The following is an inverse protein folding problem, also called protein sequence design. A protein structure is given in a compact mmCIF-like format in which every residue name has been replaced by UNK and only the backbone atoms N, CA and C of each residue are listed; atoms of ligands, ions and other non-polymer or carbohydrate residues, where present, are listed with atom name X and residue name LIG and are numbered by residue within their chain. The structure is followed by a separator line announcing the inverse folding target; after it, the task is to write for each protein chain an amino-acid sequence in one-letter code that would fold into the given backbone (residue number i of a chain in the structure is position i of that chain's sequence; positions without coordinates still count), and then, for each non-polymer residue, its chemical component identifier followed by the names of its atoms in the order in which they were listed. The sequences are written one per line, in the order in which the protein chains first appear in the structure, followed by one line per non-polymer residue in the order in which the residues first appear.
data_IF_113689473607
#
_entry.id   IF_113689473607
#
_cell.length_a   1.000
_cell.length_b   1.000
_cell.length_c   1.000
_cell.angle_alpha   90.00
_cell.angle_beta   90.00
_cell.angle_gamma   90.00
#
_symmetry.space_group_name_H-M   'P 1'
#
loop_
_entity.id
_entity.type
_entity.pdbx_description
1 polymer ?
#
# COMPACT_ATOMS: atom_id res chain seq x y z
N UNK A 1 -2.99 110.51 4.92
CA UNK A 1 -3.61 111.86 4.84
C UNK A 1 -3.92 112.76 5.67
N UNK A 2 -3.17 114.01 6.06
CA UNK A 2 -3.33 114.91 6.67
C UNK A 2 -2.47 114.73 8.39
N UNK A 3 -1.75 115.13 9.00
CA UNK A 3 -0.88 116.52 8.63
C UNK A 3 -1.26 117.62 9.54
N UNK A 4 -0.51 118.08 10.09
CA UNK A 4 -1.28 119.82 10.69
C UNK A 4 -1.79 119.74 12.40
N UNK A 5 -0.38 120.11 12.94
CA UNK A 5 0.21 121.03 13.57
C UNK A 5 -0.51 121.49 14.74
N UNK A 6 0.07 122.12 16.10
CA UNK A 6 -0.07 123.14 16.92
C UNK A 6 -1.40 124.28 16.52
N UNK A 7 -0.77 125.21 17.09
CA UNK A 7 0.34 126.27 18.37
C UNK A 7 0.03 126.39 19.82
N UNK A 8 1.22 126.84 20.36
CA UNK A 8 1.46 127.53 21.32
C UNK A 8 1.05 129.24 20.83
N UNK A 9 0.84 130.36 22.04
CA UNK A 9 1.71 131.41 21.93
C UNK A 9 1.96 131.97 23.41
N UNK A 10 3.01 132.63 23.52
CA UNK A 10 3.68 133.21 24.01
C UNK A 10 2.45 134.83 24.77
N UNK A 11 2.68 134.97 26.11
CA UNK A 11 3.00 136.03 26.99
C UNK A 11 2.54 137.65 26.88
N UNK A 12 2.37 138.09 27.71
CA UNK A 12 2.49 139.50 27.71
C UNK A 12 2.79 140.18 29.41
N UNK A 13 3.30 140.57 29.90
CA UNK A 13 3.62 141.26 31.00
C UNK A 13 3.02 142.36 30.80
N UNK A 14 2.54 143.09 31.85
CA UNK A 14 1.99 144.59 32.06
C UNK A 14 2.59 144.57 33.53
N UNK A 15 3.64 145.85 33.75
CA UNK A 15 4.74 146.38 34.77
C UNK A 15 3.82 148.05 34.44
N UNK A 16 3.84 148.50 35.92
CA UNK A 16 3.93 150.19 36.45
C UNK A 16 2.55 150.63 37.05
N UNK A 17 2.51 150.54 37.97
CA UNK A 17 1.31 151.74 38.38
C UNK A 17 1.97 152.28 40.32
N UNK A 18 2.76 153.23 40.21
CA UNK A 18 3.60 153.77 41.29
C UNK A 18 2.52 154.86 41.42
N UNK A 19 2.65 156.02 42.66
CA UNK A 19 2.38 157.36 42.52
C UNK A 19 0.57 157.31 43.29
N UNK A 20 0.55 157.54 43.92
CA UNK A 20 0.66 158.62 45.29
C UNK A 20 -0.11 158.62 46.55
N UNK A 21 0.58 158.74 47.61
CA UNK A 21 0.05 159.04 49.54
C UNK A 21 -1.02 160.22 49.16
N UNK A 22 -2.23 160.19 49.32
CA UNK A 22 -3.15 160.82 50.49
C UNK A 22 -2.38 160.59 51.86
N UNK A 23 -2.40 161.48 52.88
CA UNK A 23 -1.89 161.76 53.98
C UNK A 23 -2.87 161.22 55.11
N UNK A 24 -2.32 160.89 56.39
CA UNK A 24 -2.67 160.65 57.60
C UNK A 24 -4.26 159.79 57.77
N UNK A 25 -4.42 158.57 57.97
CA UNK A 25 -5.08 158.02 59.39
C UNK A 25 -5.21 156.53 58.99
N UNK A 26 -4.73 155.75 60.08
CA UNK A 26 -5.36 154.28 60.64
C UNK A 26 -4.87 153.36 59.64
N UNK A 27 -3.75 152.51 60.58
CA UNK A 27 -2.92 151.42 60.19
C UNK A 27 -4.20 150.00 59.98
N UNK A 28 -5.43 150.37 60.36
CA UNK A 28 -6.18 148.99 60.37
C UNK A 28 -6.48 148.77 59.09
N UNK A 29 -7.01 149.43 58.28
CA UNK A 29 -7.53 149.19 57.22
C UNK A 29 -6.92 148.64 56.21
N UNK A 30 -5.47 148.69 56.33
CA UNK A 30 -4.65 147.88 55.45
C UNK A 30 -4.49 146.65 55.26
N UNK A 31 -4.49 146.11 57.01
CA UNK A 31 -4.53 144.72 57.46
C UNK A 31 -5.60 143.94 57.28
N UNK A 32 -7.19 144.68 57.08
CA UNK A 32 -8.08 143.95 56.74
C UNK A 32 -8.25 143.94 55.20
N UNK A 33 -7.34 144.74 54.36
CA UNK A 33 -7.34 144.07 52.72
C UNK A 33 -6.51 142.89 52.24
N UNK A 34 -5.40 142.71 53.27
CA UNK A 34 -4.51 141.90 53.11
C UNK A 34 -5.10 140.45 53.32
N UNK A 35 -5.76 140.54 54.85
CA UNK A 35 -6.93 139.36 55.11
C UNK A 35 -8.17 138.68 54.68
N UNK A 36 -8.67 139.77 53.67
CA UNK A 36 -9.68 139.56 52.74
C UNK A 36 -8.98 138.94 51.40
N UNK A 37 -7.83 139.00 51.42
CA UNK A 37 -6.75 138.50 50.01
C UNK A 37 -6.47 137.36 50.15
N UNK A 38 -6.03 137.08 51.33
CA UNK A 38 -5.61 135.59 51.88
C UNK A 38 -6.92 134.88 52.01
N UNK A 39 -7.75 135.19 52.60
CA UNK A 39 -9.25 134.07 52.16
C UNK A 39 -9.87 133.71 50.99
N UNK A 40 -9.56 134.29 50.05
CA UNK A 40 -9.81 134.47 48.79
C UNK A 40 -8.85 133.42 47.98
N UNK A 41 -7.66 133.53 48.49
CA UNK A 41 -6.40 132.41 47.95
C UNK A 41 -6.28 131.25 48.32
N UNK A 42 -7.03 131.29 50.02
CA UNK A 42 -7.45 129.73 50.57
C UNK A 42 -8.84 129.55 50.27
N UNK A 43 -9.57 129.58 49.53
CA UNK A 43 -10.71 129.84 48.83
C UNK A 43 -10.57 128.74 47.68
N UNK A 44 -10.09 129.62 46.55
CA UNK A 44 -9.61 129.30 45.70
C UNK A 44 -8.46 128.40 45.38
N UNK A 45 -7.57 127.95 46.27
CA UNK A 45 -7.31 126.40 46.18
C UNK A 45 -7.65 125.43 47.04
N UNK A 46 -8.29 125.53 47.70
CA UNK A 46 -9.85 124.96 48.29
C UNK A 46 -10.47 124.13 46.82
N UNK A 47 -11.02 125.18 46.66
CA UNK A 47 -11.92 124.87 45.12
C UNK A 47 -10.89 124.04 44.03
N UNK A 48 -9.79 124.36 43.73
CA UNK A 48 -9.20 123.82 42.63
C UNK A 48 -8.87 122.29 43.05
N UNK A 49 -9.02 122.36 44.52
CA UNK A 49 -8.44 120.53 45.12
C UNK A 49 -9.33 119.68 45.21
N UNK A 50 -10.76 120.48 45.67
CA UNK A 50 -11.91 119.74 45.43
C UNK A 50 -12.87 119.28 43.78
N UNK A 51 -11.85 119.81 42.60
CA UNK A 51 -12.16 119.93 41.63
C UNK A 51 -11.75 118.59 41.27
N UNK A 52 -10.25 118.51 41.81
CA UNK A 52 -9.03 117.45 41.26
C UNK A 52 -9.69 115.89 41.95
N UNK A 53 -9.99 116.34 43.20
CA UNK A 53 -10.57 115.31 43.83
C UNK A 53 -11.75 114.93 43.10
N UNK A 54 -12.75 115.49 42.62
CA UNK A 54 -13.97 115.03 42.45
C UNK A 54 -13.86 114.27 40.71
N UNK A 55 -13.12 114.64 39.79
CA UNK A 55 -12.47 114.66 38.67
C UNK A 55 -11.99 112.92 38.89
N UNK A 56 -10.84 112.72 39.92
CA UNK A 56 -10.20 111.18 40.24
C UNK A 56 -11.26 110.09 41.07
N UNK A 57 -12.43 110.73 41.43
CA UNK A 57 -13.13 110.17 41.64
C UNK A 57 -13.96 109.22 40.66
N UNK A 58 -14.53 110.47 39.57
CA UNK A 58 -15.00 110.09 38.91
C UNK A 58 -14.68 109.46 37.37
N UNK A 59 -13.08 109.53 37.07
CA UNK A 59 -12.19 108.53 36.72
C UNK A 59 -12.43 107.20 36.95
N UNK A 60 -12.22 107.24 38.97
CA UNK A 60 -12.25 105.23 39.03
C UNK A 60 -13.50 104.90 39.27
N UNK A 61 -14.58 105.81 39.11
CA UNK A 61 -16.10 104.89 39.31
C UNK A 61 -16.27 104.48 37.66
N UNK A 62 -15.76 105.37 36.86
CA UNK A 62 -16.02 104.49 34.99
C UNK A 62 -14.73 103.26 35.59
N UNK A 63 -13.66 103.43 35.98
CA UNK A 63 -12.83 102.21 36.20
C UNK A 63 -13.51 101.05 36.69
N UNK A 64 -13.89 101.28 37.72
CA UNK A 64 -15.12 100.07 38.95
C UNK A 64 -15.96 99.72 37.33
N UNK A 65 -17.30 100.86 37.20
CA UNK A 65 -17.84 100.90 36.15
C UNK A 65 -17.60 99.38 35.26
N UNK A 66 -16.08 99.50 34.10
CA UNK A 66 -15.64 98.74 32.96
C UNK A 66 -15.10 97.29 34.31
N UNK A 67 -14.47 97.59 34.89
CA UNK A 67 -13.61 96.17 35.07
C UNK A 67 -14.99 95.52 36.17
N UNK A 68 -15.92 95.72 36.51
CA UNK A 68 -17.09 94.87 36.81
C UNK A 68 -18.17 93.64 36.08
N UNK A 69 -17.87 94.43 34.89
CA UNK A 69 -18.95 93.40 33.77
C UNK A 69 -18.01 92.49 33.27
N UNK A 70 -16.50 93.29 32.92
CA UNK A 70 -15.44 92.28 32.23
C UNK A 70 -15.23 91.03 33.42
N UNK A 71 -15.17 91.25 34.63
CA UNK A 71 -14.71 89.93 35.37
C UNK A 71 -15.66 89.14 35.22
N UNK A 72 -16.93 89.75 35.37
CA UNK A 72 -18.26 88.99 35.22
C UNK A 72 -17.98 88.09 33.67
N UNK A 73 -17.96 88.20 33.01
CA UNK A 73 -17.81 87.48 30.93
C UNK A 73 -16.96 86.92 31.60
N UNK A 74 -15.20 87.40 32.18
CA UNK A 74 -14.50 86.30 32.12
C UNK A 74 -14.60 85.10 32.99
N UNK A 75 -15.35 84.94 33.83
CA UNK A 75 -15.49 83.96 35.00
C UNK A 75 -16.61 83.70 34.29
N UNK A 76 -18.22 84.05 33.16
CA UNK A 76 -18.65 83.14 32.12
C UNK A 76 -17.77 82.04 31.66
N UNK A 77 -17.18 82.74 30.72
CA UNK A 77 -16.06 82.01 30.02
C UNK A 77 -15.83 80.79 30.20
N UNK A 78 -15.47 80.85 31.39
CA UNK A 78 -14.29 80.18 32.28
C UNK A 78 -15.32 79.11 32.62
N UNK A 79 -16.22 79.46 33.44
CA UNK A 79 -17.34 78.63 33.92
C UNK A 79 -17.79 77.81 31.98
N UNK A 80 -18.24 78.16 31.11
CA UNK A 80 -18.83 77.61 30.08
C UNK A 80 -17.47 76.66 30.04
N UNK A 81 -16.51 77.33 29.08
CA UNK A 81 -14.93 76.02 29.13
C UNK A 81 -14.62 75.20 30.05
N UNK A 82 -14.98 74.88 31.15
CA UNK A 82 -15.13 73.92 32.18
C UNK A 82 -16.01 73.06 32.15
N UNK A 83 -17.35 73.40 32.34
CA UNK A 83 -18.22 72.22 31.86
C UNK A 83 -17.66 72.01 30.59
N UNK A 84 -17.81 72.48 29.36
CA UNK A 84 -17.36 71.63 28.23
C UNK A 84 -16.40 70.80 28.31
N UNK A 85 -15.47 71.02 28.68
CA UNK A 85 -14.17 70.06 29.32
C UNK A 85 -14.28 68.81 29.90
N UNK A 86 -15.34 69.23 31.06
CA UNK A 86 -15.68 68.29 32.06
C UNK A 86 -16.64 67.14 31.14
N UNK A 87 -17.75 67.82 30.32
CA UNK A 87 -18.87 66.75 29.19
C UNK A 87 -17.68 66.16 28.35
N UNK A 88 -16.47 66.67 27.90
CA UNK A 88 -15.99 66.07 26.74
C UNK A 88 -15.23 64.37 27.81
N UNK A 89 -14.77 65.21 28.58
CA UNK A 89 -14.19 64.24 29.31
C UNK A 89 -14.83 62.58 29.78
N UNK A 90 -16.22 62.91 30.39
CA UNK A 90 -17.38 62.14 30.76
C UNK A 90 -17.84 61.47 29.39
N UNK A 91 -17.64 61.76 28.60
CA UNK A 91 -17.90 61.67 27.20
C UNK A 91 -17.08 60.45 26.84
N UNK A 92 -15.74 60.82 27.08
CA UNK A 92 -14.53 59.63 26.42
C UNK A 92 -14.68 58.97 27.98
N UNK A 93 -14.47 58.92 28.98
CA UNK A 93 -14.38 57.98 30.36
C UNK A 93 -15.81 57.12 29.80
N UNK A 94 -17.14 57.30 29.30
CA UNK A 94 -17.83 56.31 29.04
C UNK A 94 -17.97 55.30 27.87
N UNK A 95 -16.86 55.88 26.51
CA UNK A 95 -16.49 55.17 25.60
C UNK A 95 -15.43 54.70 25.59
N UNK A 96 -14.35 54.88 26.51
CA UNK A 96 -13.23 54.28 26.84
C UNK A 96 -13.23 52.67 27.35
N UNK A 97 -14.24 52.49 27.99
CA UNK A 97 -14.60 51.09 28.44
C UNK A 97 -15.16 50.09 27.76
N UNK A 98 -15.96 50.83 26.75
CA UNK A 98 -16.61 50.24 25.75
C UNK A 98 -15.48 49.67 24.68
N UNK A 99 -14.39 50.64 24.26
CA UNK A 99 -13.71 50.48 23.49
C UNK A 99 -12.82 48.95 23.85
N UNK A 100 -12.36 49.25 25.37
CA UNK A 100 -11.83 48.22 25.95
C UNK A 100 -12.17 46.93 25.86
N UNK A 101 -13.54 46.96 26.45
CA UNK A 101 -14.48 45.39 26.26
C UNK A 101 -14.62 45.05 24.93
N UNK A 102 -14.47 45.68 23.87
CA UNK A 102 -14.42 45.14 22.05
C UNK A 102 -13.29 44.85 21.88
N UNK A 103 -12.56 45.61 22.48
CA UNK A 103 -10.72 44.48 21.98
C UNK A 103 -10.73 43.44 22.84
N UNK A 104 -10.92 43.74 24.28
CA UNK A 104 -10.35 41.94 24.84
C UNK A 104 -11.12 40.87 24.43
N UNK A 105 -12.32 40.83 23.75
CA UNK A 105 -13.44 40.48 22.78
C UNK A 105 -12.86 40.02 21.22
N UNK A 106 -12.08 41.13 21.12
CA UNK A 106 -11.45 40.19 20.16
C UNK A 106 -10.49 39.54 19.74
N UNK A 107 -9.29 40.06 20.79
CA UNK A 107 -7.59 39.27 21.25
C UNK A 107 -8.68 37.80 21.65
N UNK A 108 -9.52 37.14 22.38
CA UNK A 108 -10.40 36.26 22.63
C UNK A 108 -10.60 35.68 21.43
N UNK A 109 -11.05 36.33 20.63
CA UNK A 109 -11.58 35.64 19.14
C UNK A 109 -10.33 35.17 17.97
N UNK A 110 -9.85 35.85 18.34
CA UNK A 110 -8.25 35.95 17.56
C UNK A 110 -7.59 34.64 17.88
N UNK A 111 -7.34 34.38 18.91
CA UNK A 111 -7.03 33.35 20.16
C UNK A 111 -7.71 32.02 19.87
N UNK A 112 -8.65 32.01 19.65
CA UNK A 112 -9.81 30.90 19.58
C UNK A 112 -9.39 30.74 18.09
N UNK A 113 -9.59 31.49 16.85
CA UNK A 113 -9.51 31.14 15.75
C UNK A 113 -7.99 30.71 15.35
N UNK A 114 -6.72 31.13 15.50
CA UNK A 114 -5.58 30.59 15.89
C UNK A 114 -5.48 29.19 16.45
N UNK A 115 -6.41 28.71 17.53
CA UNK A 115 -6.08 27.67 18.25
C UNK A 115 -6.90 26.65 17.04
N UNK A 116 -7.94 27.16 16.69
CA UNK A 116 -8.82 26.28 15.44
C UNK A 116 -7.78 25.73 14.47
N UNK A 117 -6.93 26.71 13.94
CA UNK A 117 -6.28 26.89 12.80
C UNK A 117 -5.18 25.85 13.21
N UNK A 118 -4.59 25.50 13.87
CA UNK A 118 -3.72 24.60 14.35
C UNK A 118 -4.79 22.94 14.57
N UNK A 119 -5.73 23.18 15.12
CA UNK A 119 -6.11 21.74 15.25
C UNK A 119 -6.48 21.26 13.61
N UNK A 120 -7.01 22.14 12.53
CA UNK A 120 -7.78 22.03 11.48
C UNK A 120 -6.50 21.62 11.03
N UNK A 121 -5.31 22.20 10.97
CA UNK A 121 -4.13 21.63 10.18
C UNK A 121 -3.58 20.31 10.80
N UNK A 122 -3.83 19.98 12.10
CA UNK A 122 -3.17 18.57 12.36
C UNK A 122 -4.42 17.75 12.13
N UNK A 123 -5.56 18.06 12.09
CA UNK A 123 -6.47 17.04 11.39
C UNK A 123 -5.95 16.94 10.18
N UNK A 124 -6.38 17.41 9.20
CA UNK A 124 -5.60 17.63 7.92
C UNK A 124 -4.46 16.37 7.28
N UNK A 125 -3.50 16.96 8.41
CA UNK A 125 -2.39 16.02 8.12
C UNK A 125 -2.28 14.86 8.65
N UNK A 126 -3.35 14.48 9.83
CA UNK A 126 -3.73 13.16 10.25
C UNK A 126 -4.67 12.73 9.06
N UNK A 127 -5.42 13.12 8.48
CA UNK A 127 -6.66 12.34 7.07
C UNK A 127 -5.36 11.99 6.02
N UNK A 128 -4.44 13.20 5.64
CA UNK A 128 -3.54 13.31 4.72
C UNK A 128 -2.31 11.69 4.75
N UNK A 129 -2.03 11.66 6.39
CA UNK A 129 -1.06 10.68 6.23
C UNK A 129 -2.15 9.24 6.13
N UNK A 130 -3.42 9.20 6.66
CA UNK A 130 -3.90 7.58 6.95
C UNK A 130 -4.43 7.36 5.88
N UNK A 131 -4.77 8.40 4.83
CA UNK A 131 -5.39 8.47 2.94
C UNK A 131 -3.81 7.64 2.13
N UNK A 132 -2.75 8.54 2.35
CA UNK A 132 -1.38 7.59 2.00
C UNK A 132 -1.01 6.56 2.18
N UNK A 133 -1.07 6.16 3.44
CA UNK A 133 -1.10 4.69 3.96
C UNK A 133 -2.11 3.85 3.52
N UNK A 134 -3.38 4.08 3.23
CA UNK A 134 -4.35 3.11 2.72
C UNK A 134 -3.68 3.13 0.95
N UNK A 135 -3.49 4.17 0.24
CA UNK A 135 -3.31 4.01 -0.77
C UNK A 135 -1.84 3.37 -1.18
N UNK A 136 -0.65 2.74 -0.51
CA UNK A 136 0.30 2.20 0.00
C UNK A 136 -0.68 0.61 0.43
N UNK A 137 -1.39 0.72 1.28
CA UNK A 137 -1.43 -0.98 1.22
C UNK A 137 -2.43 -1.73 0.55
N UNK A 138 -3.45 -0.29 -0.74
CA UNK A 138 -3.81 -1.04 -2.14
C UNK A 138 -2.94 -1.40 -2.79
N UNK A 139 -1.99 -0.39 -3.17
CA UNK A 139 -1.00 -0.57 -4.33
C UNK A 139 -0.13 -2.06 -4.00
N UNK A 140 -0.09 -2.43 -2.57
CA UNK A 140 0.69 -3.82 -2.22
C UNK A 140 -0.07 -4.98 -2.43
N UNK A 141 -1.29 -4.38 -2.10
CA UNK A 141 -2.19 -5.73 -2.35
C UNK A 141 -2.18 -6.25 -3.73
N UNK A 142 -2.27 -5.21 -4.87
CA UNK A 142 -2.64 -5.44 -6.01
C UNK A 142 -1.39 -5.79 -7.24
N UNK A 143 0.00 -5.39 -6.30
CA UNK A 143 1.38 -6.15 -6.91
C UNK A 143 1.44 -7.64 -6.39
N UNK A 144 0.80 -7.39 -5.32
CA UNK A 144 1.30 -9.37 -4.44
C UNK A 144 0.09 -9.84 -5.84
N UNK A 145 -1.24 -9.21 -5.92
CA UNK A 145 -2.10 -10.44 -6.81
C UNK A 145 -1.37 -10.32 -8.10
N UNK A 146 -1.08 -9.33 -8.63
CA UNK A 146 -0.34 -9.68 -10.08
C UNK A 146 0.60 -10.71 -10.33
N UNK A 147 1.82 -10.43 -9.05
CA UNK A 147 3.13 -11.97 -8.98
C UNK A 147 1.93 -12.90 -8.84
N UNK A 148 1.29 -13.23 -7.89
CA UNK A 148 0.16 -14.89 -7.57
C UNK A 148 -0.48 -14.83 -8.98
N UNK A 149 -0.86 -14.15 -10.01
CA UNK A 149 -1.55 -14.32 -10.84
C UNK A 149 -0.51 -14.65 -12.17
N UNK A 150 0.82 -14.24 -12.09
CA UNK A 150 1.70 -14.60 -13.07
C UNK A 150 2.14 -15.96 -12.62
N UNK A 151 2.22 -16.22 -11.30
CA UNK A 151 2.84 -17.59 -10.66
C UNK A 151 1.63 -18.47 -10.88
N UNK A 152 0.79 -18.96 -11.20
CA UNK A 152 -0.83 -19.43 -11.37
C UNK A 152 -0.38 -19.83 -12.53
N UNK A 153 -0.50 -18.76 -14.07
CA UNK A 153 -0.65 -18.25 -14.98
C UNK A 153 0.80 -19.59 -15.65
N UNK A 154 1.76 -19.54 -14.71
CA UNK A 154 3.07 -20.43 -15.14
C UNK A 154 2.97 -21.70 -14.49
N UNK A 155 2.32 -21.82 -13.48
CA UNK A 155 2.09 -23.14 -13.32
C UNK A 155 0.80 -23.89 -14.25
N UNK A 156 -0.20 -23.46 -14.72
CA UNK A 156 -1.05 -23.81 -15.25
C UNK A 156 -0.35 -24.31 -17.05
N UNK A 157 0.48 -23.39 -17.36
CA UNK A 157 1.35 -23.68 -18.71
C UNK A 157 2.22 -24.98 -18.07
N UNK A 158 2.98 -24.96 -17.42
CA UNK A 158 3.84 -26.16 -16.87
C UNK A 158 2.60 -27.46 -17.02
N UNK A 159 1.99 -27.32 -15.75
CA UNK A 159 1.13 -28.42 -16.07
C UNK A 159 0.25 -29.41 -17.08
N UNK A 160 -0.28 -28.14 -18.04
CA UNK A 160 -1.19 -28.45 -19.44
C UNK A 160 0.64 -28.89 -19.84
N UNK A 161 1.76 -28.63 -20.50
CA UNK A 161 2.92 -29.57 -21.06
C UNK A 161 3.03 -30.50 -20.15
N UNK A 162 2.94 -31.09 -18.86
CA UNK A 162 3.38 -32.08 -18.10
C UNK A 162 2.49 -33.19 -18.57
N UNK A 163 0.45 -32.89 -18.67
CA UNK A 163 -0.67 -33.33 -19.38
C UNK A 163 -0.15 -34.07 -20.42
N UNK A 164 0.09 -33.36 -21.13
CA UNK A 164 0.54 -33.53 -23.23
C UNK A 164 1.51 -34.40 -22.90
N UNK A 165 2.84 -34.59 -22.17
CA UNK A 165 4.05 -35.62 -21.93
C UNK A 165 3.56 -36.76 -21.68
N UNK A 166 2.63 -36.80 -20.50
CA UNK A 166 2.36 -38.00 -19.81
C UNK A 166 1.28 -38.55 -20.54
N UNK A 167 -0.11 -37.93 -22.04
CA UNK A 167 -0.55 -38.79 -22.76
C UNK A 167 0.67 -39.21 -23.89
N UNK A 168 1.33 -38.54 -24.21
CA UNK A 168 2.61 -38.93 -25.15
C UNK A 168 2.96 -40.50 -24.71
N UNK A 169 3.77 -40.44 -23.44
CA UNK A 169 4.33 -41.67 -22.75
C UNK A 169 3.46 -43.13 -22.61
N UNK A 170 2.30 -42.08 -22.39
CA UNK A 170 1.19 -43.50 -22.33
C UNK A 170 1.11 -44.04 -23.60
N UNK A 171 0.80 -43.61 -24.87
CA UNK A 171 0.36 -44.14 -26.27
C UNK A 171 1.57 -44.80 -26.42
N UNK A 172 3.31 -44.46 -26.18
CA UNK A 172 4.34 -45.37 -26.17
C UNK A 172 4.45 -46.40 -25.60
N UNK A 173 4.10 -46.22 -24.63
CA UNK A 173 4.04 -47.40 -23.54
C UNK A 173 3.00 -48.26 -24.57
N UNK A 174 1.72 -48.41 -24.64
CA UNK A 174 1.15 -49.08 -25.56
C UNK A 174 1.66 -49.72 -26.79
N UNK A 175 2.33 -48.89 -27.86
CA UNK A 175 2.74 -49.32 -28.72
C UNK A 175 4.10 -50.12 -28.60
N UNK A 176 4.86 -50.21 -27.70
CA UNK A 176 6.23 -49.98 -27.43
C UNK A 176 5.79 -51.98 -26.36
N UNK A 177 4.53 -52.17 -25.22
CA UNK A 177 3.71 -53.63 -25.09
C UNK A 177 3.42 -53.98 -26.45
N UNK A 178 2.91 -53.42 -26.98
CA UNK A 178 2.57 -54.15 -28.73
C UNK A 178 3.55 -55.19 -29.28
N UNK A 179 4.73 -54.23 -29.36
CA UNK A 179 5.54 -54.36 -30.22
C UNK A 179 6.25 -55.53 -29.46
N UNK A 180 6.85 -55.37 -28.28
CA UNK A 180 7.07 -56.21 -27.74
C UNK A 180 6.84 -57.71 -27.84
N UNK A 181 4.87 -57.79 -27.09
CA UNK A 181 4.23 -58.84 -27.37
C UNK A 181 4.44 -59.25 -28.80
N UNK A 182 4.50 -58.60 -30.25
CA UNK A 182 4.37 -59.53 -31.63
C UNK A 182 5.77 -59.94 -31.69
N UNK A 183 7.05 -59.75 -31.00
CA UNK A 183 8.35 -59.83 -31.16
C UNK A 183 8.75 -61.34 -30.61
N UNK A 184 8.01 -61.25 -28.81
CA UNK A 184 7.86 -62.50 -28.73
C UNK A 184 6.94 -63.93 -29.10
N UNK A 185 5.85 -63.66 -29.75
CA UNK A 185 5.02 -64.60 -30.94
C UNK A 185 6.06 -65.29 -31.81
N UNK A 186 6.72 -63.78 -32.76
CA UNK A 186 7.41 -64.59 -33.03
C UNK A 186 8.62 -65.45 -33.35
N UNK A 187 9.23 -65.02 -31.89
CA UNK A 187 10.26 -65.64 -31.51
C UNK A 187 9.77 -67.39 -31.10
N UNK A 188 8.78 -67.18 -30.38
CA UNK A 188 8.22 -68.42 -29.84
C UNK A 188 7.60 -69.37 -30.70
N UNK A 189 7.15 -68.60 -32.31
CA UNK A 189 6.85 -69.60 -33.53
C UNK A 189 8.49 -70.49 -33.78
N UNK A 190 9.72 -69.33 -33.84
CA UNK A 190 10.52 -69.68 -34.55
C UNK A 190 10.88 -70.95 -33.76
N UNK A 191 11.50 -70.60 -32.37
CA UNK A 191 11.66 -71.94 -31.32
C UNK A 191 10.86 -73.19 -31.49
N UNK A 192 9.27 -72.86 -31.51
CA UNK A 192 8.55 -74.42 -31.98
C UNK A 192 9.12 -74.73 -32.99
N UNK A 193 9.35 -74.63 -34.26
CA UNK A 193 9.88 -74.61 -35.60
C UNK A 193 11.68 -75.86 -35.07
N UNK A 194 12.02 -75.26 -34.48
CA UNK A 194 13.37 -75.83 -34.10
C UNK A 194 13.18 -77.14 -33.30
N UNK A 195 12.13 -77.06 -32.29
CA UNK A 195 12.32 -77.90 -31.69
C UNK A 195 11.70 -79.31 -31.91
N UNK A 196 10.53 -79.21 -32.79
CA UNK A 196 10.47 -80.24 -33.66
C UNK A 196 11.83 -81.18 -34.54
N UNK A 197 12.36 -80.34 -35.04
CA UNK A 197 13.49 -80.88 -35.46
C UNK A 197 14.92 -81.39 -34.34
N UNK A 198 15.20 -80.88 -33.49
CA UNK A 198 15.71 -81.74 -32.30
C UNK A 198 15.11 -82.51 -31.93
N UNK A 199 13.82 -83.14 -31.68
CA UNK A 199 13.25 -84.16 -31.31
C UNK A 199 13.57 -85.31 -32.26
N UNK A 200 13.29 -85.02 -33.96
CA UNK A 200 13.27 -86.48 -34.80
C UNK A 200 15.08 -86.46 -34.64
N UNK A 201 16.02 -85.56 -33.91
CA UNK A 201 17.19 -86.04 -34.34
C UNK A 201 17.71 -86.76 -33.02
N UNK A 202 17.31 -86.34 -31.87
CA UNK A 202 17.00 -87.55 -30.97
C UNK A 202 16.46 -88.65 -30.99
N UNK A 203 15.48 -88.77 -31.15
CA UNK A 203 14.29 -90.31 -31.65
C UNK A 203 15.73 -91.06 -32.67
N UNK A 204 16.49 -90.33 -33.61
CA UNK A 204 17.25 -90.76 -34.83
C UNK A 204 17.99 -91.29 -33.72
N UNK A 205 19.40 -90.76 -33.05
CA UNK A 205 19.94 -91.03 -32.07
C UNK A 205 19.62 -92.14 -31.41
N UNK A 206 18.88 -91.81 -30.65
CA UNK A 206 18.17 -92.57 -29.60
C UNK A 206 18.35 -94.47 -30.31
N UNK A 207 17.54 -94.48 -31.19
CA UNK A 207 16.81 -95.80 -31.61
C UNK A 207 18.62 -96.66 -32.41
N UNK A 208 19.45 -95.46 -33.04
CA UNK A 208 20.58 -95.86 -33.58
C UNK A 208 21.09 -96.52 -32.53
N UNK A 209 21.75 -95.91 -30.99
CA UNK A 209 22.47 -96.46 -30.24
C UNK A 209 21.51 -97.81 -29.52
N UNK A 210 20.39 -98.35 -29.72
CA UNK A 210 20.07 -99.52 -29.24
C UNK A 210 20.20 -100.41 -30.58
N UNK A 211 19.79 -100.31 -31.73
CA UNK A 211 20.17 -100.86 -32.66
C UNK A 211 21.62 -101.51 -33.30
N UNK A 212 22.57 -100.68 -32.35
CA UNK A 212 23.95 -100.61 -32.51
C UNK A 212 24.50 -101.77 -31.23
N UNK A 213 23.32 -102.01 -30.41
CA UNK A 213 23.64 -102.61 -28.75
C UNK A 213 23.15 -103.97 -29.27
N UNK A 214 21.87 -103.95 -29.95
CA UNK A 214 21.21 -104.98 -30.12
C UNK A 214 22.45 -106.25 -30.91
N UNK A 215 22.49 -105.60 -32.25
CA UNK A 215 23.60 -105.99 -32.98
C UNK A 215 24.79 -106.54 -32.33
N UNK A 216 25.56 -105.80 -31.24
CA UNK A 216 26.55 -106.28 -30.83
C UNK A 216 26.70 -106.77 -29.50
N UNK A 217 25.53 -107.42 -29.20
CA UNK A 217 24.91 -108.47 -28.20
C UNK A 217 25.08 -109.62 -28.89
N UNK A 218 24.92 -110.21 -30.12
CA UNK A 218 24.11 -110.87 -30.87
C UNK A 218 22.93 -111.83 -30.71
N UNK A 219 22.16 -111.34 -30.15
CA UNK A 219 20.80 -111.30 -29.10
C UNK A 219 20.13 -112.18 -30.63
N UNK A 220 20.08 -110.91 -31.88
CA UNK A 220 19.10 -110.81 -32.52
C UNK A 220 19.72 -110.34 -34.02
N UNK A 221 19.25 -111.23 -35.11
CA UNK A 221 19.79 -110.80 -37.02
C UNK A 221 19.34 -109.68 -36.65
N UNK A 222 19.56 -108.53 -37.81
CA UNK A 222 19.38 -107.35 -38.11
C UNK A 222 18.47 -106.68 -38.40
N UNK A 223 17.03 -107.36 -38.87
CA UNK A 223 15.81 -107.55 -38.74
C UNK A 223 15.52 -107.40 -37.69
N UNK A 224 15.01 -108.11 -36.94
CA UNK A 224 14.34 -108.20 -35.67
C UNK A 224 15.27 -107.12 -34.10
N UNK A 225 16.39 -106.98 -34.61
CA UNK A 225 17.51 -105.80 -33.60
C UNK A 225 16.63 -104.04 -34.17
N UNK A 226 16.73 -104.38 -35.59
CA UNK A 226 16.22 -102.80 -35.83
C UNK A 226 15.05 -102.90 -35.15
N UNK A 227 13.73 -103.75 -35.60
CA UNK A 227 12.70 -103.55 -35.06
C UNK A 227 12.45 -103.15 -33.25
N UNK A 228 13.60 -104.33 -32.75
CA UNK A 228 13.38 -103.86 -31.71
C UNK A 228 13.85 -102.64 -31.04
N UNK A 229 14.58 -101.87 -31.08
CA UNK A 229 15.42 -100.68 -31.17
C UNK A 229 14.19 -99.51 -31.32
N UNK A 230 13.64 -100.02 -32.32
CA UNK A 230 12.77 -98.73 -32.97
C UNK A 230 11.68 -99.27 -31.67
N UNK A 231 10.78 -100.16 -30.94
CA UNK A 231 9.81 -99.99 -30.46
C UNK A 231 10.43 -99.84 -29.34
N UNK A 232 11.59 -100.08 -28.12
CA UNK A 232 11.60 -99.61 -27.26
C UNK A 232 12.45 -97.96 -27.10
N UNK A 233 13.19 -97.41 -28.45
CA UNK A 233 13.57 -96.49 -28.57
C UNK A 233 12.33 -95.35 -28.66
N UNK A 234 11.36 -95.47 -29.45
CA UNK A 234 10.14 -94.68 -29.01
C UNK A 234 9.72 -94.57 -28.00
N UNK A 235 9.74 -96.30 -27.09
CA UNK A 235 8.70 -95.91 -25.77
C UNK A 235 9.43 -94.90 -24.63
N UNK A 236 10.62 -95.35 -25.12
CA UNK A 236 11.64 -94.31 -24.04
C UNK A 236 11.39 -93.02 -24.29
N UNK A 237 11.62 -92.64 -25.23
CA UNK A 237 11.35 -91.29 -25.96
C UNK A 237 9.86 -90.44 -25.61
N UNK A 238 8.94 -91.73 -25.91
CA UNK A 238 7.49 -90.77 -25.24
C UNK A 238 7.13 -90.60 -23.60
N UNK A 239 8.26 -91.94 -23.39
CA UNK A 239 8.16 -91.34 -21.76
C UNK A 239 8.72 -90.57 -21.25
N UNK A 240 10.01 -90.25 -21.81
CA UNK A 240 10.68 -88.88 -21.71
C UNK A 240 10.31 -87.44 -21.95
N UNK A 241 9.42 -87.21 -22.67
CA UNK A 241 8.29 -86.39 -23.46
C UNK A 241 7.36 -86.19 -22.06
N UNK A 242 6.27 -87.27 -22.00
CA UNK A 242 5.42 -87.00 -20.73
C UNK A 242 5.57 -86.38 -19.83
N UNK A 243 6.37 -86.91 -19.02
CA UNK A 243 7.55 -86.65 -17.93
C UNK A 243 8.23 -84.87 -18.33
N UNK A 244 8.43 -84.51 -19.30
CA UNK A 244 9.03 -83.50 -19.42
C UNK A 244 7.49 -82.72 -19.73
N UNK A 245 6.72 -83.28 -20.24
CA UNK A 245 5.26 -82.49 -20.57
C UNK A 245 4.89 -82.12 -18.81
N UNK A 246 4.55 -82.92 -18.15
CA UNK A 246 4.00 -82.54 -17.02
C UNK A 246 4.49 -81.58 -15.45
N UNK A 247 6.32 -81.53 -16.41
CA UNK A 247 6.98 -80.66 -15.63
C UNK A 247 6.67 -79.26 -16.22
N UNK A 248 6.33 -79.03 -17.39
CA UNK A 248 6.19 -77.64 -18.14
C UNK A 248 4.17 -77.24 -17.41
N UNK A 249 3.68 -78.38 -17.31
CA UNK A 249 2.32 -78.14 -17.23
C UNK A 249 2.43 -77.49 -15.42
N UNK A 250 2.99 -78.15 -14.74
CA UNK A 250 3.10 -77.66 -13.29
C UNK A 250 3.56 -76.11 -13.06
N UNK A 251 4.95 -75.59 -14.05
CA UNK A 251 5.37 -74.19 -13.77
C UNK A 251 4.64 -73.66 -15.14
N UNK A 252 3.67 -73.80 -15.83
CA UNK A 252 2.86 -73.07 -16.07
C UNK A 252 1.50 -72.85 -14.94
N UNK A 253 1.68 -73.64 -13.92
CA UNK A 253 0.41 -73.34 -13.34
C UNK A 253 1.03 -72.33 -11.77
N UNK A 254 2.07 -72.27 -11.80
CA UNK A 254 2.70 -71.56 -10.79
C UNK A 254 2.82 -70.09 -11.39
N UNK A 255 3.31 -69.93 -12.75
CA UNK A 255 3.18 -68.92 -13.57
C UNK A 255 1.74 -68.01 -13.68
N UNK A 256 0.42 -68.61 -14.04
CA UNK A 256 -0.69 -68.14 -13.45
C UNK A 256 -0.73 -67.95 -12.57
N UNK A 257 -0.82 -68.32 -11.11
CA UNK A 257 -0.21 -67.57 -9.99
C UNK A 257 0.24 -66.25 -9.62
N UNK A 258 1.12 -65.77 -10.32
CA UNK A 258 2.44 -65.09 -9.69
C UNK A 258 2.24 -63.66 -10.33
N UNK A 259 1.29 -63.42 -11.28
CA UNK A 259 0.44 -61.98 -11.58
C UNK A 259 1.53 -61.24 -12.16
N UNK A 260 2.52 -61.83 -12.61
CA UNK A 260 3.81 -60.80 -13.64
C UNK A 260 2.91 -60.39 -14.82
N UNK A 261 3.60 -59.31 -15.09
CA UNK A 261 3.28 -58.37 -16.19
C UNK A 261 3.25 -59.51 -17.95
N UNK A 262 4.36 -60.37 -17.87
CA UNK A 262 4.61 -61.16 -19.08
C UNK A 262 4.09 -62.64 -18.85
N UNK A 263 3.59 -62.78 -17.76
CA UNK A 263 2.68 -63.88 -17.16
C UNK A 263 2.11 -64.52 -18.43
N UNK A 264 1.15 -63.62 -18.93
CA UNK A 264 -0.04 -64.16 -19.92
C UNK A 264 1.19 -64.83 -21.28
N UNK A 265 2.38 -63.90 -21.76
CA UNK A 265 2.73 -64.73 -22.73
C UNK A 265 3.61 -65.33 -22.69
N UNK A 266 4.20 -65.97 -21.39
CA UNK A 266 5.39 -67.30 -21.31
C UNK A 266 3.98 -68.36 -21.12
N UNK A 267 3.50 -68.10 -20.55
CA UNK A 267 1.75 -69.06 -19.87
C UNK A 267 1.26 -69.46 -21.43
N UNK A 268 0.92 -68.36 -22.55
CA UNK A 268 0.73 -69.04 -23.75
C UNK A 268 1.86 -69.81 -25.09
N UNK A 269 3.16 -69.66 -24.19
CA UNK A 269 4.28 -70.30 -24.71
C UNK A 269 4.24 -71.42 -24.41
N UNK A 270 4.49 -71.44 -22.90
CA UNK A 270 4.08 -73.13 -22.69
C UNK A 270 2.56 -73.88 -22.77
N UNK A 271 1.90 -73.54 -22.93
CA UNK A 271 0.98 -74.32 -23.98
C UNK A 271 0.93 -74.67 -24.89
N UNK A 272 1.91 -73.71 -25.97
CA UNK A 272 1.77 -74.19 -27.64
C UNK A 272 3.41 -75.06 -27.57
N UNK A 273 3.88 -75.05 -26.54
CA UNK A 273 5.16 -76.22 -26.24
C UNK A 273 4.31 -77.68 -25.48
N UNK A 274 3.54 -77.31 -24.97
CA UNK A 274 3.25 -78.90 -24.40
C UNK A 274 1.84 -79.24 -25.41
N UNK A 275 1.20 -78.58 -26.33
CA UNK A 275 0.56 -78.76 -27.54
C UNK A 275 1.50 -79.44 -28.51
N UNK A 276 2.43 -79.30 -28.90
CA UNK A 276 3.49 -79.77 -29.65
C UNK A 276 4.17 -81.23 -29.31
N UNK A 277 4.39 -81.19 -28.06
CA UNK A 277 4.55 -82.05 -27.10
C UNK A 277 3.54 -83.29 -27.15
N UNK A 278 2.42 -82.94 -27.29
CA UNK A 278 1.65 -83.72 -27.41
C UNK A 278 1.34 -84.95 -28.93
N UNK A 279 1.01 -83.62 -29.36
CA UNK A 279 1.12 -84.21 -31.10
C UNK A 279 2.27 -84.81 -31.40
N UNK A 280 3.62 -84.59 -30.91
CA UNK A 280 4.33 -85.60 -31.20
C UNK A 280 4.87 -86.73 -30.72
N UNK A 281 4.22 -86.77 -29.15
CA UNK A 281 3.65 -87.93 -28.41
C UNK A 281 2.75 -88.93 -28.90
N UNK A 282 1.59 -88.54 -29.97
CA UNK A 282 1.12 -89.10 -30.89
C UNK A 282 1.19 -89.63 -31.74
N UNK A 283 2.12 -88.69 -32.65
CA UNK A 283 3.13 -89.64 -33.60
C UNK A 283 3.37 -90.23 -33.19
N UNK A 284 4.58 -90.30 -32.11
CA UNK A 284 5.19 -91.50 -31.80
C UNK A 284 4.70 -92.84 -31.52
N UNK A 285 3.40 -92.69 -30.78
CA UNK A 285 2.97 -93.77 -30.48
C UNK A 285 2.27 -94.39 -31.56
N UNK A 286 1.55 -93.69 -32.36
CA UNK A 286 1.37 -94.48 -33.54
C UNK A 286 2.44 -95.20 -34.49
N UNK A 287 3.75 -94.60 -34.36
CA UNK A 287 4.92 -95.36 -35.08
C UNK A 287 5.02 -96.55 -34.79
N UNK A 288 5.08 -96.51 -33.37
CA UNK A 288 5.67 -97.60 -32.58
C UNK A 288 4.72 -98.78 -32.87
N UNK A 289 3.29 -98.69 -32.55
CA UNK A 289 2.62 -99.45 -33.09
C UNK A 289 2.42 -99.95 -34.04
N UNK A 290 3.15 -99.29 -35.21
CA UNK A 290 3.35 -100.28 -37.02
C UNK A 290 4.06 -101.01 -36.51
N UNK A 291 5.48 -100.66 -35.96
CA UNK A 291 6.31 -101.65 -35.55
C UNK A 291 6.20 -102.65 -34.82
N UNK A 292 5.50 -102.70 -33.63
CA UNK A 292 5.12 -103.66 -33.08
C UNK A 292 4.26 -104.82 -33.65
N UNK A 293 3.65 -104.10 -34.36
CA UNK A 293 2.69 -104.98 -35.68
C UNK A 293 3.50 -106.11 -36.50
N UNK A 294 4.56 -105.00 -37.37
CA UNK A 294 6.00 -106.00 -38.31
C UNK A 294 6.42 -106.71 -37.16
N UNK A 295 6.91 -106.79 -36.58
CA UNK A 295 7.72 -107.44 -35.31
C UNK A 295 6.50 -108.79 -35.08
N UNK A 296 5.28 -108.78 -34.46
CA UNK A 296 4.50 -110.18 -34.36
C UNK A 296 4.54 -110.58 -35.74
N UNK A 297 4.08 -109.81 -36.92
CA UNK A 297 4.25 -110.60 -38.47
C UNK A 297 5.51 -111.23 -38.34
N UNK A 298 6.70 -110.41 -37.96
CA UNK A 298 8.20 -111.72 -38.05
C UNK A 298 8.21 -112.79 -37.53
N UNK A 299 7.78 -112.91 -36.00
CA UNK A 299 7.35 -113.62 -35.05
C UNK A 299 6.91 -115.13 -35.68
N UNK A 300 5.22 -114.44 -36.11
CA UNK A 300 4.66 -115.54 -36.55
C UNK A 300 5.18 -116.41 -38.14
N UNK A 301 6.21 -115.59 -38.78
CA UNK A 301 6.28 -116.51 -39.40
C UNK A 301 7.55 -117.35 -39.03
N UNK A 302 7.93 -117.32 -37.87
CA UNK A 302 9.27 -118.22 -38.25
C UNK A 302 8.75 -119.66 -36.95
N UNK A 303 7.32 -120.15 -36.53
CA UNK A 303 6.70 -120.69 -36.27
C UNK A 303 6.27 -121.35 -36.98
#
# INVERSE_FOLDING_TARGET
MAQVTDPEPKVKGKAVGLLSLPEQTNQETMLEYLREKVKALDLETKSASTKNFENALENHKEEILYETPVKVYLNYDIDEISRNWLSARHEASNKLPKIRSILQRLESSIDHESRMKYYLKDAIDEITRNWLSTQFEAYAKDVNLEHVGERLKSTIDRETKLKGEVQFLKKNKTILENQLRQSYLILTKYRMGEHHHTLEDGKRQMIGKLHEKFLNEGILTDDPARLLAHIQGLGKMIMNLKIGTENLENENEELEESGDFFAELEIARFKAYIQAREDFIAELEEEKKEFEKEMNELASQQD
#
